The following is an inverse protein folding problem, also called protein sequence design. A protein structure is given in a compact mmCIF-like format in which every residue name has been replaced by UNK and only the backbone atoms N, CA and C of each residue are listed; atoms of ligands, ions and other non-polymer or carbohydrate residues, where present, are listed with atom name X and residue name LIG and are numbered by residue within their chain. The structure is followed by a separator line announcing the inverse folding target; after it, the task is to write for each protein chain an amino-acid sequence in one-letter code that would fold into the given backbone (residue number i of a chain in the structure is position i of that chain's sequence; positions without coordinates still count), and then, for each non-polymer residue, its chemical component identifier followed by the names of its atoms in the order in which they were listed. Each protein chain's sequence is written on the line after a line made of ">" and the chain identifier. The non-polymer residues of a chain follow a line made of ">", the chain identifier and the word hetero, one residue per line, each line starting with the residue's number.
data_IF_051865102368
#
_entry.id   IF_051865102368
#
_cell.length_a   1.000
_cell.length_b   1.000
_cell.length_c   1.000
_cell.angle_alpha   90.00
_cell.angle_beta   90.00
_cell.angle_gamma   90.00
#
_symmetry.space_group_name_H-M   'P 1'
#
loop_
_entity.id
_entity.type
_entity.pdbx_description
1 polymer ?
#
# COMPACT_ATOMS: atom_id res chain seq x y z
N UNK A 1 -70.63 19.40 -35.00
CA UNK A 1 -71.28 19.22 -33.37
C UNK A 1 -70.14 18.62 -33.03
N UNK A 2 -69.50 19.41 -31.91
CA UNK A 2 -68.65 19.28 -31.14
C UNK A 2 -69.20 18.49 -30.04
N UNK A 3 -68.69 17.02 -29.71
CA UNK A 3 -68.84 16.62 -28.58
C UNK A 3 -67.60 15.87 -27.74
N UNK A 4 -68.23 16.22 -26.48
CA UNK A 4 -66.71 16.50 -25.81
C UNK A 4 -66.79 15.53 -24.14
N UNK A 5 -65.83 15.20 -23.85
CA UNK A 5 -65.26 15.03 -22.97
C UNK A 5 -65.54 13.46 -22.70
N UNK A 6 -64.70 12.82 -21.74
CA UNK A 6 -63.71 12.82 -20.44
C UNK A 6 -62.24 12.08 -20.75
N UNK A 7 -61.37 12.38 -20.53
CA UNK A 7 -59.85 11.50 -20.49
C UNK A 7 -60.30 11.73 -18.79
N UNK A 8 -60.52 10.37 -18.26
CA UNK A 8 -59.75 10.00 -16.71
C UNK A 8 -58.86 9.97 -16.61
N UNK A 9 -58.19 11.19 -15.97
CA UNK A 9 -57.08 11.18 -15.20
C UNK A 9 -57.47 11.24 -13.95
N UNK A 10 -56.94 9.96 -13.67
CA UNK A 10 -56.30 9.05 -12.32
C UNK A 10 -55.78 10.01 -11.59
N UNK A 11 -56.27 11.27 -11.04
CA UNK A 11 -54.89 11.72 -10.15
C UNK A 11 -54.57 10.91 -8.84
N UNK A 12 -53.58 9.95 -8.99
CA UNK A 12 -52.67 9.40 -7.61
C UNK A 12 -52.36 10.69 -6.77
N UNK A 13 -53.13 10.62 -5.82
CA UNK A 13 -53.06 11.64 -5.12
C UNK A 13 -51.10 11.08 -4.35
N UNK A 14 -50.61 11.78 -5.11
CA UNK A 14 -49.21 11.71 -4.36
C UNK A 14 -49.21 12.17 -2.94
N UNK A 15 -49.42 11.16 -1.95
CA UNK A 15 -49.25 11.79 -0.20
C UNK A 15 -47.69 12.06 0.02
N UNK A 16 -47.77 13.57 -0.01
CA UNK A 16 -46.83 14.05 0.41
C UNK A 16 -46.64 13.64 1.92
N UNK A 17 -46.19 12.68 2.64
CA UNK A 17 -45.81 12.51 3.79
C UNK A 17 -44.85 13.40 4.06
N UNK A 18 -45.07 13.96 5.06
CA UNK A 18 -43.95 15.17 6.21
C UNK A 18 -43.24 14.06 6.96
N UNK A 19 -41.91 14.66 7.09
CA UNK A 19 -41.36 13.96 8.32
C UNK A 19 -41.77 13.27 9.26
N UNK A 20 -41.80 12.32 9.92
CA UNK A 20 -42.23 12.69 11.62
C UNK A 20 -41.13 12.40 12.50
N UNK A 21 -41.54 13.26 13.47
CA UNK A 21 -40.45 13.52 14.78
C UNK A 21 -39.72 12.22 15.04
N UNK A 22 -39.94 10.70 15.11
CA UNK A 22 -39.34 9.73 14.92
C UNK A 22 -38.52 9.50 13.92
N UNK A 23 -38.62 9.80 12.61
CA UNK A 23 -38.06 9.61 11.63
C UNK A 23 -36.46 10.36 12.03
N UNK A 24 -36.94 11.38 11.92
CA UNK A 24 -35.65 12.45 12.41
C UNK A 24 -34.84 11.99 13.69
N UNK A 25 -35.32 11.27 14.57
CA UNK A 25 -34.62 10.48 15.84
C UNK A 25 -33.81 9.59 15.01
N UNK A 26 -34.66 8.80 14.61
CA UNK A 26 -33.88 7.35 13.78
C UNK A 26 -33.02 7.94 12.99
N UNK A 27 -32.80 8.39 12.18
CA UNK A 27 -31.04 9.28 11.47
C UNK A 27 -30.71 9.82 11.97
N UNK A 28 -30.91 10.16 13.14
CA UNK A 28 -29.80 11.02 14.01
C UNK A 28 -29.29 9.95 14.12
N UNK A 29 -30.20 9.00 14.88
CA UNK A 29 -29.23 7.51 15.92
C UNK A 29 -28.15 6.81 14.56
N UNK A 30 -29.05 6.80 13.60
CA UNK A 30 -28.02 6.04 12.39
C UNK A 30 -26.63 6.91 11.83
N UNK A 31 -26.79 8.03 11.84
CA UNK A 31 -25.74 9.12 11.38
C UNK A 31 -24.79 8.90 12.55
N UNK A 32 -25.06 9.01 13.75
CA UNK A 32 -24.79 9.16 15.08
C UNK A 32 -23.88 7.28 15.44
N UNK A 33 -24.34 6.34 14.85
CA UNK A 33 -24.08 4.93 14.89
C UNK A 33 -23.33 4.98 13.64
N UNK A 34 -23.16 5.39 12.46
CA UNK A 34 -22.08 4.99 11.01
C UNK A 34 -21.11 6.14 11.18
N UNK A 35 -21.48 7.22 11.92
CA UNK A 35 -19.85 8.20 11.24
C UNK A 35 -18.73 7.71 12.53
N UNK A 36 -18.60 7.16 13.58
CA UNK A 36 -17.50 6.69 14.22
C UNK A 36 -16.69 5.31 13.55
N UNK A 37 -17.64 4.49 12.89
CA UNK A 37 -17.15 3.17 11.77
C UNK A 37 -16.39 4.15 11.06
N UNK A 38 -17.49 4.95 10.21
CA UNK A 38 -16.18 5.31 8.82
C UNK A 38 -15.12 6.44 9.53
N UNK A 39 -15.03 6.71 9.82
CA UNK A 39 -13.92 7.54 10.52
C UNK A 39 -12.65 6.72 10.56
N UNK A 40 -12.72 5.49 11.62
CA UNK A 40 -11.94 4.62 11.66
C UNK A 40 -11.58 3.97 10.88
N UNK A 41 -12.38 3.60 9.91
CA UNK A 41 -12.09 3.11 8.16
C UNK A 41 -11.46 3.65 7.47
N UNK A 42 -11.57 5.08 7.49
CA UNK A 42 -10.90 6.11 6.92
C UNK A 42 -9.02 6.55 7.36
N UNK A 43 -9.24 6.33 8.59
CA UNK A 43 -7.86 6.14 9.29
C UNK A 43 -7.23 5.34 9.36
N UNK A 44 -7.59 4.01 9.51
CA UNK A 44 -6.79 2.95 8.84
C UNK A 44 -6.46 2.74 7.81
N UNK A 45 -7.50 3.22 6.64
CA UNK A 45 -6.87 3.22 5.44
C UNK A 45 -5.52 4.24 4.70
N UNK A 46 -5.65 5.08 5.34
CA UNK A 46 -4.71 6.24 5.64
C UNK A 46 -3.36 5.90 6.13
N UNK A 47 -3.02 5.00 7.31
CA UNK A 47 -2.44 4.39 8.25
C UNK A 47 -1.79 3.17 6.85
N UNK A 48 -2.33 2.64 6.26
CA UNK A 48 -2.28 1.47 5.85
C UNK A 48 -1.41 1.98 4.02
N UNK A 49 -2.34 2.92 3.65
CA UNK A 49 -1.65 3.87 2.29
C UNK A 49 0.24 4.22 3.28
N UNK A 50 0.03 5.13 4.37
CA UNK A 50 1.43 5.56 4.21
C UNK A 50 2.50 4.20 4.44
N UNK A 51 1.96 3.31 4.75
CA UNK A 51 2.82 2.19 5.03
C UNK A 51 3.28 1.48 3.92
N UNK A 52 2.47 1.26 2.87
CA UNK A 52 2.62 0.89 1.63
C UNK A 52 3.40 1.80 1.00
N UNK A 53 3.43 2.96 1.14
CA UNK A 53 4.03 3.95 0.28
C UNK A 53 5.83 3.81 0.93
N UNK A 54 6.30 3.55 2.30
CA UNK A 54 7.36 3.06 2.10
C UNK A 54 8.09 2.05 2.28
N UNK A 55 7.24 1.02 2.19
CA UNK A 55 7.34 -0.27 1.39
C UNK A 55 8.13 -0.47 0.19
N UNK A 56 7.02 0.47 -0.63
CA UNK A 56 7.39 0.49 -2.22
C UNK A 56 8.59 1.33 -2.46
N UNK A 57 9.07 2.37 -2.07
CA UNK A 57 10.27 3.11 -1.74
C UNK A 57 11.35 1.89 -1.43
N UNK A 58 11.23 1.49 -0.07
CA UNK A 58 12.30 0.39 0.48
C UNK A 58 12.56 -0.61 -0.57
N UNK A 59 11.74 -1.31 -1.62
CA UNK A 59 11.70 -2.16 -2.52
C UNK A 59 12.15 -1.65 -4.12
N UNK A 60 11.88 -0.41 -4.08
CA UNK A 60 12.56 0.85 -5.24
C UNK A 60 14.18 0.83 -5.43
N UNK A 61 14.53 1.15 -3.56
CA UNK A 61 15.70 1.48 -3.13
C UNK A 61 17.08 0.06 -3.32
N UNK A 62 15.83 -0.94 -2.55
CA UNK A 62 16.81 -2.43 -2.79
C UNK A 62 17.00 -3.17 -4.56
N UNK A 63 16.03 -2.91 -5.05
CA UNK A 63 15.75 -3.08 -6.67
C UNK A 63 17.04 -2.48 -7.28
N UNK A 64 17.43 -1.11 -6.92
CA UNK A 64 18.06 -0.23 -7.48
C UNK A 64 19.87 -0.43 -7.30
N UNK A 65 19.91 -1.01 -5.68
CA UNK A 65 21.18 -1.35 -5.03
C UNK A 65 21.65 -2.79 -5.48
N UNK A 66 20.20 -3.40 -5.64
CA UNK A 66 20.74 -4.83 -6.28
C UNK A 66 21.23 -4.54 -7.73
N UNK A 67 20.88 -3.97 -8.48
CA UNK A 67 20.88 -3.96 -9.86
C UNK A 67 22.44 -3.29 -9.94
N UNK A 68 22.92 -2.36 -9.31
CA UNK A 68 23.90 -1.69 -8.92
C UNK A 68 25.12 -2.88 -8.92
N UNK A 69 24.56 -3.82 -7.70
CA UNK A 69 25.81 -4.51 -7.29
C UNK A 69 26.04 -5.57 -8.27
N UNK A 70 25.15 -6.22 -8.86
CA UNK A 70 25.19 -7.06 -9.73
C UNK A 70 25.77 -6.42 -10.84
N UNK A 71 25.79 -5.17 -11.57
CA UNK A 71 25.94 -4.44 -12.66
C UNK A 71 27.88 -4.15 -12.71
N UNK A 72 28.00 -3.58 -11.22
CA UNK A 72 29.85 -3.64 -10.72
C UNK A 72 30.20 -4.98 -10.52
N UNK A 73 29.72 -5.85 -10.29
CA UNK A 73 29.93 -7.37 -9.86
C UNK A 73 30.92 -7.23 -8.49
N UNK A 74 30.50 -6.02 -7.74
CA UNK A 74 31.03 -5.65 -6.32
C UNK A 74 30.76 -6.53 -5.33
N UNK A 75 29.69 -7.71 -5.42
CA UNK A 75 29.15 -8.57 -4.89
C UNK A 75 30.27 -9.40 -4.09
N UNK A 76 31.08 -10.10 -5.99
CA UNK A 76 31.86 -10.76 -5.02
C UNK A 76 33.13 -10.76 -4.35
N UNK A 77 33.36 -9.61 -3.43
CA UNK A 77 34.41 -9.07 -2.49
C UNK A 77 33.94 -9.23 -1.20
N UNK A 78 32.30 -10.12 -0.80
CA UNK A 78 32.18 -10.36 0.17
C UNK A 78 30.58 -9.48 0.71
N UNK A 79 30.35 -9.45 2.12
CA UNK A 79 29.50 -8.81 2.66
C UNK A 79 29.53 -7.03 2.72
N UNK A 80 28.32 -6.71 2.24
CA UNK A 80 28.28 -4.81 2.16
C UNK A 80 27.68 -4.44 3.07
N UNK A 81 27.30 -2.98 3.54
CA UNK A 81 26.53 -2.45 3.43
C UNK A 81 26.92 -1.07 4.12
N UNK A 82 25.47 -0.15 4.19
CA UNK A 82 25.87 0.78 4.39
C UNK A 82 24.47 1.65 3.96
N UNK A 83 24.44 3.39 3.87
CA UNK A 83 22.75 3.67 3.66
C UNK A 83 22.94 4.59 2.44
N UNK A 84 21.43 5.01 1.95
CA UNK A 84 21.28 5.78 0.61
C UNK A 84 21.97 7.30 0.32
N UNK A 85 22.93 7.87 1.88
CA UNK A 85 23.09 9.44 1.56
C UNK A 85 21.52 10.03 2.38
N UNK A 86 21.73 11.27 2.07
CA UNK A 86 21.12 12.62 2.12
C UNK A 86 19.61 12.77 1.56
N UNK A 87 19.83 11.83 0.81
CA UNK A 87 18.54 11.54 -0.39
C UNK A 87 17.21 10.76 0.67
N UNK A 88 17.70 9.95 0.98
CA UNK A 88 16.69 8.85 1.85
C UNK A 88 17.31 8.74 2.96
N UNK A 89 17.06 9.64 4.13
CA UNK A 89 17.27 9.65 5.41
C UNK A 89 16.60 8.25 5.91
N UNK A 90 17.47 7.31 7.04
CA UNK A 90 16.98 6.16 7.83
C UNK A 90 16.49 5.33 6.47
N UNK A 91 16.82 4.96 5.90
CA UNK A 91 17.15 4.07 5.28
C UNK A 91 18.03 3.34 4.94
N UNK A 92 19.04 2.37 5.54
CA UNK A 92 20.13 1.28 5.49
C UNK A 92 19.90 0.28 4.66
N UNK A 93 20.82 -0.15 4.02
CA UNK A 93 21.35 -1.38 3.12
C UNK A 93 21.99 -2.24 3.44
N UNK A 94 21.85 -3.87 3.60
CA UNK A 94 23.37 -4.76 3.75
C UNK A 94 22.96 -5.46 2.60
N UNK A 95 24.45 -6.02 2.24
CA UNK A 95 24.25 -7.22 0.83
C UNK A 95 25.03 -8.26 1.76
N UNK A 96 24.37 -9.62 1.37
CA UNK A 96 25.04 -10.75 1.41
C UNK A 96 25.28 -11.87 1.34
N UNK A 97 26.32 -12.36 0.21
CA UNK A 97 26.42 -13.53 -0.96
C UNK A 97 26.64 -15.04 -0.24
N UNK A 98 25.58 -16.22 -0.16
CA UNK A 98 25.85 -17.19 0.20
C UNK A 98 25.80 -18.19 -0.97
N UNK A 99 26.59 -19.48 -0.60
CA UNK A 99 26.74 -20.62 -1.84
C UNK A 99 25.17 -21.28 -1.58
N UNK A 100 24.86 -21.19 -3.13
CA UNK A 100 24.24 -22.05 -3.37
C UNK A 100 24.28 -23.36 -3.79
N UNK A 101 22.75 -24.57 -3.55
CA UNK A 101 22.96 -26.15 -3.49
C UNK A 101 24.06 -26.40 -4.42
N UNK A 102 23.76 -25.81 -5.68
CA UNK A 102 24.54 -25.67 -7.15
C UNK A 102 26.21 -25.32 -6.75
N UNK A 103 26.98 -25.78 -7.36
CA UNK A 103 28.44 -24.84 -7.01
C UNK A 103 28.60 -23.51 -8.03
N UNK A 104 27.75 -23.60 -8.90
CA UNK A 104 27.80 -22.56 -10.15
C UNK A 104 27.26 -21.80 -9.95
N UNK A 105 26.20 -21.45 -9.07
CA UNK A 105 25.27 -20.33 -8.62
C UNK A 105 25.50 -19.67 -7.03
N UNK A 106 25.67 -18.17 -7.16
CA UNK A 106 25.40 -17.75 -5.39
C UNK A 106 24.44 -17.57 -5.54
N UNK A 107 23.59 -17.21 -4.18
CA UNK A 107 22.75 -16.22 -4.00
C UNK A 107 23.18 -14.78 -3.26
N UNK A 108 22.71 -13.82 -4.18
CA UNK A 108 22.75 -12.56 -3.61
C UNK A 108 21.88 -11.94 -2.93
N UNK A 109 21.51 -11.86 -1.53
CA UNK A 109 20.64 -11.06 -0.90
C UNK A 109 20.64 -9.35 -0.64
N UNK A 110 19.90 -8.83 -1.03
CA UNK A 110 20.24 -7.34 -0.51
C UNK A 110 18.82 -7.06 0.62
N UNK A 111 19.28 -6.38 1.74
CA UNK A 111 18.18 -6.41 2.63
C UNK A 111 18.39 -4.82 2.46
N UNK A 112 17.08 -4.34 2.99
CA UNK A 112 17.02 -2.70 3.11
C UNK A 112 16.15 -2.35 4.73
N UNK A 113 16.37 -1.86 5.54
CA UNK A 113 16.00 -1.36 6.68
C UNK A 113 15.07 0.02 6.48
N UNK A 114 14.29 0.26 7.59
CA UNK A 114 14.04 1.55 7.78
C UNK A 114 13.00 1.25 8.89
N UNK A 115 12.68 2.33 9.30
CA UNK A 115 12.28 2.94 10.87
C UNK A 115 10.48 3.51 11.07
N UNK A 116 9.70 2.36 10.88
CA UNK A 116 8.22 3.02 10.53
C UNK A 116 7.62 2.97 12.17
N UNK A 117 7.29 4.14 12.69
CA UNK A 117 6.06 3.65 13.56
C UNK A 117 7.06 3.55 15.13
N UNK A 118 8.31 3.55 15.01
CA UNK A 118 8.77 3.35 16.06
C UNK A 118 9.38 1.66 15.89
N UNK A 119 9.08 1.43 15.25
CA UNK A 119 9.57 -0.10 15.25
C UNK A 119 10.39 -0.23 13.22
N UNK A 120 11.74 -1.10 13.56
CA UNK A 120 12.50 -1.24 12.58
C UNK A 120 12.02 -2.35 11.63
N UNK A 121 11.47 -2.09 10.82
CA UNK A 121 11.72 -3.05 9.30
C UNK A 121 12.52 -3.47 8.64
N UNK A 122 12.43 -4.55 7.80
CA UNK A 122 13.54 -4.86 6.73
C UNK A 122 12.77 -5.60 5.68
N UNK A 123 13.15 -5.43 4.65
CA UNK A 123 12.39 -5.91 2.91
C UNK A 123 13.81 -6.66 2.62
N UNK A 124 14.12 -7.74 2.32
CA UNK A 124 14.84 -8.42 1.39
C UNK A 124 14.33 -9.19 -0.19
N UNK A 125 15.57 -8.56 -0.84
CA UNK A 125 15.39 -8.99 -2.15
C UNK A 125 16.45 -9.56 -2.38
N UNK A 126 15.95 -11.01 -3.78
CA UNK A 126 17.44 -12.23 -3.46
C UNK A 126 17.35 -12.60 -4.87
N UNK A 127 18.55 -12.72 -5.85
CA UNK A 127 18.86 -13.07 -7.25
C UNK A 127 19.81 -14.13 -6.81
N UNK A 128 20.20 -14.76 -8.32
CA UNK A 128 21.03 -15.55 -8.26
C UNK A 128 22.20 -14.95 -9.34
N UNK A 129 23.60 -15.02 -8.99
CA UNK A 129 24.41 -14.20 -9.54
C UNK A 129 25.66 -16.01 -9.95
N UNK A 130 26.00 -15.58 -11.52
CA UNK A 130 27.06 -16.67 -11.70
C UNK A 130 28.35 -16.03 -11.36
N UNK A 131 28.75 -16.76 -10.38
CA UNK A 131 30.59 -16.13 -10.84
C UNK A 131 31.05 -16.61 -11.79
N UNK A 132 32.02 -15.78 -12.50
CA UNK A 132 32.28 -15.70 -14.22
C UNK A 132 33.16 -17.37 -13.97
N UNK A 133 32.44 -18.33 -14.66
CA UNK A 133 33.49 -19.00 -15.25
C UNK A 133 34.68 -18.95 -15.44
N UNK A 134 36.00 -19.17 -15.18
CA UNK A 134 37.83 -18.83 -15.75
C UNK A 134 37.79 -19.08 -16.74
#
# INVERSE_FOLDING_TARGET
>A
MRNKRRDNLVRRSARSGGFTFVELLATVVLIGTIMPVAMRTIALCTRLAGQSRREIEAVSLASTKLAELVASKDWATGGKAGDFGADWPGYEWSAEVSSWTESTVRQLDVQVFWTSQGRQRQLTLSTLVYPEAK
#
